data_IF_856996651636
#
_entry.id   IF_856996651636
#
_cell.length_a   1.000
_cell.length_b   1.000
_cell.length_c   1.000
_cell.angle_alpha   90.00
_cell.angle_beta   90.00
_cell.angle_gamma   90.00
#
_symmetry.space_group_name_H-M   'P 1'
#
loop_
_entity.id
_entity.type
_entity.pdbx_description
1 polymer ?
#
# COMPACT_ATOMS: atom_id res chain seq x y z
N UNK A 1 20.54 14.52 -16.34
CA UNK A 1 19.61 15.12 -15.54
C UNK A 1 18.17 14.40 -16.77
N UNK A 2 17.71 14.57 -17.89
CA UNK A 2 17.04 14.03 -18.88
C UNK A 2 16.93 12.31 -19.45
N UNK A 3 17.92 12.29 -19.34
CA UNK A 3 18.34 10.57 -19.18
C UNK A 3 17.64 9.67 -18.00
N UNK A 4 17.86 10.21 -16.79
CA UNK A 4 17.50 9.70 -15.31
C UNK A 4 15.88 9.93 -15.39
N UNK A 5 15.14 11.02 -16.03
CA UNK A 5 13.72 10.84 -15.83
C UNK A 5 13.28 10.42 -16.95
N UNK A 6 13.65 9.59 -18.12
CA UNK A 6 13.70 8.64 -19.13
C UNK A 6 13.55 7.19 -18.47
N UNK A 7 14.21 7.31 -17.60
CA UNK A 7 14.60 5.63 -16.63
C UNK A 7 13.67 5.69 -15.40
N UNK A 8 13.18 6.63 -14.50
CA UNK A 8 12.31 6.51 -13.79
C UNK A 8 11.04 7.08 -13.91
N UNK A 9 10.28 6.26 -12.95
CA UNK A 9 8.40 6.03 -13.28
C UNK A 9 8.25 7.79 -12.33
N UNK A 10 8.80 8.28 -11.97
CA UNK A 10 8.93 9.63 -11.73
C UNK A 10 9.80 10.91 -12.07
N UNK A 11 9.66 12.17 -12.36
CA UNK A 11 10.91 12.81 -12.34
C UNK A 11 11.93 12.88 -10.95
N UNK A 12 13.05 13.29 -11.22
CA UNK A 12 13.78 12.98 -10.25
C UNK A 12 13.66 14.06 -8.88
N UNK A 13 12.86 15.19 -9.19
CA UNK A 13 12.16 16.09 -8.43
C UNK A 13 11.41 15.59 -7.61
N UNK A 14 10.45 14.84 -8.09
CA UNK A 14 9.62 14.47 -7.60
C UNK A 14 9.79 13.02 -6.35
N UNK A 15 11.00 12.06 -6.87
CA UNK A 15 11.41 10.72 -6.88
C UNK A 15 11.36 10.81 -4.90
N UNK A 16 12.09 11.65 -4.15
CA UNK A 16 11.88 11.87 -3.06
C UNK A 16 10.49 11.30 -1.89
N UNK A 17 9.49 12.24 -2.44
CA UNK A 17 8.42 12.43 -2.25
C UNK A 17 7.73 11.24 -2.35
N UNK A 18 7.64 10.47 -3.77
CA UNK A 18 7.07 9.15 -4.09
C UNK A 18 7.97 8.15 -2.49
N UNK A 19 9.30 8.14 -2.53
CA UNK A 19 10.04 7.46 -1.97
C UNK A 19 9.60 7.75 -0.28
N UNK A 20 9.37 8.52 0.62
CA UNK A 20 8.73 8.78 1.39
C UNK A 20 7.39 8.44 1.49
N UNK A 21 6.39 8.58 0.81
CA UNK A 21 5.51 7.74 0.90
C UNK A 21 4.96 6.39 0.94
N UNK A 22 5.81 5.88 0.34
CA UNK A 22 5.92 4.38 -0.29
C UNK A 22 6.79 3.75 0.87
N UNK A 23 7.74 4.25 2.13
CA UNK A 23 8.83 3.80 3.09
C UNK A 23 7.18 4.10 3.91
N UNK A 24 6.24 5.00 4.06
CA UNK A 24 5.64 5.28 5.26
C UNK A 24 4.21 3.90 5.28
N UNK A 25 3.78 4.11 3.15
CA UNK A 25 3.16 3.09 3.23
C UNK A 25 3.28 1.37 3.14
N UNK A 26 4.31 1.18 2.98
CA UNK A 26 4.56 -0.46 3.46
C UNK A 26 5.22 -0.98 5.06
N UNK A 27 5.77 -0.09 5.30
CA UNK A 27 6.47 0.36 6.74
C UNK A 27 4.42 -0.19 7.80
N UNK A 28 3.95 0.93 7.70
CA UNK A 28 2.78 0.54 8.32
C UNK A 28 1.65 -0.54 7.91
N UNK A 29 2.15 -1.00 6.58
CA UNK A 29 1.48 -2.43 5.98
C UNK A 29 1.52 -3.47 6.77
N UNK A 30 3.41 -3.91 6.38
CA UNK A 30 3.61 -4.92 7.34
C UNK A 30 3.46 -5.04 8.31
N UNK A 31 4.03 -4.06 9.78
CA UNK A 31 4.01 -3.69 10.68
C UNK A 31 2.03 -4.17 11.24
N UNK A 32 1.17 -4.03 10.67
CA UNK A 32 -0.16 -4.13 10.68
C UNK A 32 -0.31 -5.91 10.67
N UNK A 33 -0.16 -6.20 9.83
CA UNK A 33 0.01 -7.95 9.81
C UNK A 33 1.00 -8.59 11.10
N UNK A 34 2.43 -7.85 10.71
CA UNK A 34 2.96 -8.43 11.97
C UNK A 34 2.54 -8.24 13.56
N UNK A 35 1.97 -7.06 13.82
CA UNK A 35 1.30 -6.90 15.33
C UNK A 35 0.11 -7.89 15.35
N UNK A 36 -1.12 -7.63 14.15
CA UNK A 36 -2.28 -8.68 14.59
C UNK A 36 -2.05 -9.93 14.49
N UNK A 37 -1.06 -10.78 13.93
CA UNK A 37 -0.59 -12.02 13.40
C UNK A 37 -0.07 -12.45 15.36
N UNK A 38 1.06 -11.43 15.88
CA UNK A 38 1.51 -11.77 17.00
C UNK A 38 0.42 -11.41 17.92
N UNK A 39 -0.88 -10.56 17.93
CA UNK A 39 -1.78 -10.45 18.89
C UNK A 39 -2.60 -11.48 19.13
N UNK A 40 -2.85 -12.25 17.84
CA UNK A 40 -3.67 -14.03 17.49
C UNK A 40 -2.70 -14.98 18.35
N UNK A 41 -1.65 -14.49 18.82
CA UNK A 41 -0.88 -15.78 19.48
C UNK A 41 0.51 -16.51 18.52
N UNK A 42 0.29 -15.70 17.26
CA UNK A 42 1.76 -16.06 16.43
C UNK A 42 2.88 -15.11 16.60
N UNK A 43 4.10 -16.14 17.13
CA UNK A 43 5.24 -15.02 17.76
C UNK A 43 6.03 -15.19 16.48
N UNK A 44 5.71 -15.99 15.55
CA UNK A 44 6.72 -15.64 14.25
C UNK A 44 7.02 -14.83 13.80
N UNK A 45 6.65 -13.27 13.30
CA UNK A 45 7.10 -12.28 13.21
C UNK A 45 7.93 -11.62 14.21
N UNK A 46 7.04 -11.54 15.32
CA UNK A 46 7.88 -11.11 16.85
C UNK A 46 9.48 -11.61 17.13
N UNK A 47 9.36 -12.85 16.46
CA UNK A 47 10.78 -13.41 16.90
C UNK A 47 11.72 -13.14 15.85
N UNK A 48 11.35 -12.72 14.73
CA UNK A 48 12.40 -12.08 13.85
C UNK A 48 12.48 -10.44 13.50
N UNK A 49 11.93 -10.24 14.83
CA UNK A 49 11.88 -8.59 14.95
C UNK A 49 10.89 -8.01 13.78
N UNK A 50 10.20 -8.69 13.76
CA UNK A 50 9.29 -7.60 12.53
C UNK A 50 8.07 -7.15 13.05
N UNK A 51 7.62 -6.78 14.32
CA UNK A 51 6.84 -5.94 15.63
C UNK A 51 7.54 -5.00 15.19
N UNK A 52 7.68 -3.96 14.31
CA UNK A 52 8.38 -2.99 14.66
C UNK A 52 7.82 -1.53 13.65
N UNK A 53 7.87 -0.61 13.53
CA UNK A 53 7.87 0.38 12.78
C UNK A 53 9.43 0.69 12.32
N UNK A 54 10.17 0.07 12.66
CA UNK A 54 11.47 0.72 11.79
C UNK A 54 11.59 0.05 10.19
N UNK A 55 11.55 0.85 9.06
CA UNK A 55 11.47 0.74 7.92
C UNK A 55 12.43 -0.69 7.45
N UNK A 56 14.02 -0.78 8.09
CA UNK A 56 15.03 -0.76 7.35
C UNK A 56 14.45 -2.76 7.23
N UNK A 57 13.56 -3.55 8.70
CA UNK A 57 13.52 -4.92 8.75
C UNK A 57 12.24 -5.38 7.78
N UNK A 58 11.53 -4.20 6.76
CA UNK A 58 10.22 -4.21 6.07
C UNK A 58 10.58 -4.16 4.17
N UNK A 59 11.92 -3.25 4.12
CA UNK A 59 12.03 -3.60 2.87
C UNK A 59 12.98 -5.08 2.28
N UNK A 60 13.15 -4.68 0.69
CA UNK A 60 13.99 -5.79 0.04
C UNK A 60 14.37 -4.54 -1.03
N UNK A 61 15.72 -4.74 -0.86
CA UNK A 61 16.27 -3.82 -1.59
C UNK A 61 15.82 -3.91 -3.30
N UNK A 62 16.08 -5.15 -3.65
CA UNK A 62 15.74 -5.85 -5.26
C UNK A 62 14.27 -4.50 -5.56
N UNK A 63 13.17 -5.22 -4.51
CA UNK A 63 11.48 -4.26 -4.43
C UNK A 63 12.10 -3.23 -4.69
N UNK A 64 12.77 -2.46 -3.91
CA UNK A 64 13.00 -0.66 -4.35
C UNK A 64 13.36 -0.44 -5.59
N UNK A 65 14.43 -0.60 -5.58
CA UNK A 65 15.15 -0.86 -7.02
C UNK A 65 14.01 -1.00 -7.87
N UNK A 66 13.61 -1.81 -8.19
CA UNK A 66 12.62 -2.71 -9.31
C UNK A 66 11.45 -0.94 -9.27
N UNK A 67 10.82 -0.83 -7.88
CA UNK A 67 9.71 0.05 -7.59
C UNK A 67 10.32 1.39 -8.16
N UNK A 68 11.48 2.26 -7.99
CA UNK A 68 12.07 3.12 -8.62
C UNK A 68 12.09 3.25 -10.28
N UNK A 69 12.24 2.08 -10.61
CA UNK A 69 12.74 2.01 -12.11
C UNK A 69 11.35 1.97 -13.14
N UNK A 70 10.21 0.47 -12.35
CA UNK A 70 9.95 -0.41 -13.36
C UNK A 70 7.86 0.47 -12.61
N UNK A 71 8.52 1.06 -11.79
CA UNK A 71 7.04 1.14 -10.64
C UNK A 71 6.43 0.07 -10.13
N UNK A 72 6.82 -0.62 -9.84
CA UNK A 72 6.52 -1.89 -9.43
C UNK A 72 7.43 -2.55 -8.72
N UNK A 73 7.03 -3.11 -7.40
CA UNK A 73 8.16 -3.15 -6.54
C UNK A 73 7.59 -3.95 -5.49
N UNK A 74 8.35 -4.24 -4.44
CA UNK A 74 7.46 -5.50 -3.26
C UNK A 74 8.42 -4.83 -1.84
N UNK A 75 7.56 -5.52 -0.74
CA UNK A 75 8.34 -5.33 0.31
C UNK A 75 8.47 -6.54 0.88
N UNK A 76 9.33 -6.75 1.69
CA UNK A 76 9.60 -8.36 2.89
C UNK A 76 8.96 -8.59 3.43
N UNK A 77 8.00 -9.67 2.78
CA UNK A 77 6.45 -10.21 3.50
C UNK A 77 7.07 -10.53 5.24
N UNK A 78 5.71 -9.68 5.92
CA UNK A 78 5.95 -11.07 6.86
C UNK A 78 5.58 -12.51 7.15
N UNK A 79 6.03 -12.82 7.56
CA UNK A 79 5.47 -14.45 7.42
C UNK A 79 4.77 -14.71 8.63
N UNK A 80 3.38 -15.14 8.53
CA UNK A 80 2.60 -15.58 9.53
C UNK A 80 2.02 -16.74 9.18
N UNK A 81 2.53 -17.73 10.45
CA UNK A 81 2.10 -19.25 10.52
C UNK A 81 0.38 -19.38 11.38
N UNK A 82 -0.39 -19.83 10.09
CA UNK A 82 -2.21 -19.81 10.93
C UNK A 82 -2.27 -20.63 11.87
N UNK A 83 -1.32 -21.94 11.56
CA UNK A 83 -1.51 -22.90 12.93
C UNK A 83 -1.27 -22.47 14.21
N UNK A 84 -0.69 -21.08 14.81
CA UNK A 84 -0.83 -20.80 15.96
C UNK A 84 -1.53 -19.79 16.17
N UNK A 85 -2.84 -19.79 15.66
CA UNK A 85 -4.11 -19.06 15.79
C UNK A 85 -5.06 -20.33 16.32
N UNK A 86 -5.72 -19.63 17.31
CA UNK A 86 -7.06 -20.08 17.78
C UNK A 86 -8.17 -20.70 17.18
N UNK A 87 -7.78 -19.45 15.98
CA UNK A 87 -9.25 -19.42 15.49
C UNK A 87 -8.46 -19.17 13.67
N UNK A 88 -7.79 -20.12 13.40
CA UNK A 88 -7.18 -20.18 11.77
C UNK A 88 -8.03 -19.27 10.95
N UNK A 89 -8.71 -19.26 10.88
CA UNK A 89 -9.84 -18.68 9.39
C UNK A 89 -9.76 -17.45 9.87
N UNK A 90 -10.79 -17.14 10.71
CA UNK A 90 -10.89 -15.81 11.26
C UNK A 90 -9.99 -15.00 11.64
N UNK A 91 -8.67 -15.42 12.26
CA UNK A 91 -7.92 -14.54 12.60
C UNK A 91 -7.07 -14.30 11.10
N UNK A 92 -6.98 -15.14 10.11
CA UNK A 92 -6.42 -15.46 9.25
C UNK A 92 -6.43 -14.26 8.11
N UNK A 93 -7.76 -13.88 7.99
CA UNK A 93 -8.52 -12.54 7.30
C UNK A 93 -8.29 -11.59 8.18
N UNK A 94 -8.74 -11.63 9.29
CA UNK A 94 -8.03 -10.22 9.86
C UNK A 94 -7.13 -9.73 9.92
N UNK A 95 -5.70 -10.95 9.60
CA UNK A 95 -4.02 -10.29 9.80
C UNK A 95 -3.93 -10.02 8.40
N UNK A 96 -4.76 -10.99 7.15
CA UNK A 96 -4.46 -10.10 5.77
C UNK A 96 -5.24 -8.90 5.46
N UNK A 97 -6.48 -8.57 6.29
CA UNK A 97 -7.09 -7.20 5.84
C UNK A 97 -6.35 -6.24 6.77
N UNK A 98 -5.78 -6.38 7.22
CA UNK A 98 -5.24 -5.46 8.63
C UNK A 98 -4.39 -4.30 7.99
N UNK A 99 -3.36 -5.02 7.24
CA UNK A 99 -2.19 -4.20 5.94
C UNK A 99 -2.96 -3.61 5.00
N UNK A 100 -4.22 -3.82 4.36
CA UNK A 100 -5.04 -2.67 2.65
C UNK A 100 -5.48 -2.09 4.00
N UNK A 101 -5.78 -2.41 5.58
CA UNK A 101 -6.64 -1.83 6.27
C UNK A 101 -5.94 -0.18 6.66
N UNK A 102 -4.78 -0.40 6.98
CA UNK A 102 -3.87 0.53 7.45
C UNK A 102 -3.47 1.42 6.70
N UNK A 103 -3.17 1.03 5.06
CA UNK A 103 -2.98 1.88 4.31
C UNK A 103 -4.24 2.91 4.01
N UNK A 104 -5.80 2.58 4.11
CA UNK A 104 -6.69 3.37 3.59
C UNK A 104 -7.00 4.17 5.12
N UNK A 105 -6.74 3.86 6.37
CA UNK A 105 -6.31 4.89 7.32
C UNK A 105 -5.76 5.83 7.20
N UNK A 106 -4.31 5.23 6.55
CA UNK A 106 -3.09 6.40 6.29
C UNK A 106 -3.97 7.68 5.05
N UNK A 107 -4.49 7.18 3.82
CA UNK A 107 -4.86 7.46 3.27
C UNK A 107 -5.96 8.60 3.54
N UNK A 108 -6.81 8.70 4.15
CA UNK A 108 -8.30 9.25 5.13
C UNK A 108 -7.35 10.10 6.08
N UNK A 109 -6.14 9.69 7.25
CA UNK A 109 -5.58 10.57 7.95
C UNK A 109 -4.90 11.37 6.62
N UNK A 110 -3.87 11.19 5.76
CA UNK A 110 -3.10 12.31 5.10
C UNK A 110 -4.42 12.92 4.58
N UNK A 111 -5.59 12.76 4.02
CA UNK A 111 -6.41 13.92 3.68
C UNK A 111 -7.24 14.49 4.57
N UNK A 112 -7.56 14.04 5.65
CA UNK A 112 -7.56 14.83 6.64
C UNK A 112 -6.52 15.99 6.84
N UNK A 113 -5.32 15.74 7.38
CA UNK A 113 -4.59 17.03 7.78
C UNK A 113 -3.88 17.31 6.49
N UNK A 114 -4.08 16.97 5.41
CA UNK A 114 -4.17 18.29 4.08
C UNK A 114 -5.41 19.27 3.42
N UNK A 115 -6.22 18.67 4.14
CA UNK A 115 -7.35 19.43 3.39
C UNK A 115 -7.33 20.91 4.93
N UNK A 116 -7.07 20.16 5.86
CA UNK A 116 -6.65 21.51 7.15
C UNK A 116 -5.55 22.27 6.74
N UNK A 117 -3.94 21.66 6.68
CA UNK A 117 -3.16 22.77 5.59
C UNK A 117 -3.85 23.73 4.41
N UNK A 118 -4.70 23.18 3.85
CA UNK A 118 -5.62 24.39 3.30
C UNK A 118 -5.97 25.06 3.75
N UNK A 119 -6.87 24.51 4.42
CA UNK A 119 -8.38 25.10 4.96
C UNK A 119 -7.82 26.34 5.57
N UNK A 120 -6.97 26.31 6.60
CA UNK A 120 -6.62 26.99 7.73
C UNK A 120 -5.75 27.69 6.92
N UNK A 121 -5.57 28.16 5.60
CA UNK A 121 -4.43 29.18 5.31
C UNK A 121 -2.48 28.28 5.85
N UNK A 122 -2.69 27.33 6.44
CA UNK A 122 -1.67 27.37 6.59
C UNK A 122 -0.64 27.16 5.51
N UNK A 123 -0.71 26.37 4.26
CA UNK A 123 -0.34 26.58 2.90
C UNK A 123 0.69 27.61 2.22
N UNK A 124 -0.86 28.40 2.28
CA UNK A 124 -0.55 29.69 1.86
C UNK A 124 0.45 31.47 2.88
N UNK A 125 0.60 30.55 4.17
CA UNK A 125 1.38 31.45 4.93
C UNK A 125 2.72 30.98 4.68
N UNK A 126 3.10 29.86 3.89
CA UNK A 126 4.55 29.53 3.72
C UNK A 126 5.09 30.53 2.66
N UNK A 127 6.06 31.41 3.41
CA UNK A 127 6.26 32.59 1.94
C UNK A 127 7.51 32.17 1.27
N UNK A 128 7.64 30.53 1.64
CA UNK A 128 8.70 29.90 0.71
C UNK A 128 7.75 29.30 -0.53
N UNK A 129 7.56 29.43 -1.63
CA UNK A 129 7.02 28.86 -1.96
C UNK A 129 7.25 27.64 -2.91
N UNK A 130 8.40 27.07 -2.72
CA UNK A 130 9.04 25.48 -3.02
C UNK A 130 9.02 24.54 -1.85
N UNK A 131 8.67 25.33 -0.62
CA UNK A 131 8.43 24.60 0.51
C UNK A 131 6.95 24.33 0.60
N UNK A 132 6.03 25.36 0.14
CA UNK A 132 4.81 25.06 0.09
C UNK A 132 4.54 23.60 -0.89
N UNK A 133 5.34 23.89 -2.71
CA UNK A 133 5.31 22.97 -3.11
C UNK A 133 5.68 21.47 -2.91
N UNK A 134 6.55 21.09 -2.39
CA UNK A 134 7.10 20.27 -1.42
C UNK A 134 6.17 19.42 -0.91
N UNK A 135 5.57 20.37 0.23
CA UNK A 135 4.18 19.61 1.35
C UNK A 135 3.39 19.59 0.40
N UNK A 136 2.61 20.21 -0.58
CA UNK A 136 1.76 19.57 -1.13
C UNK A 136 1.76 18.26 -1.97
N UNK A 137 3.40 18.24 -2.82
CA UNK A 137 3.28 17.09 -3.24
C UNK A 137 3.63 15.84 -2.69
N UNK A 138 4.35 16.12 -1.48
CA UNK A 138 4.67 15.10 -0.54
C UNK A 138 3.16 14.54 0.24
N UNK A 139 2.19 15.13 0.59
CA UNK A 139 0.61 14.44 0.73
C UNK A 139 0.61 13.93 -0.11
N UNK A 140 0.29 14.29 -1.56
CA UNK A 140 -0.25 14.10 -2.47
C UNK A 140 0.29 12.82 -3.02
N UNK A 141 1.54 12.39 -2.59
CA UNK A 141 1.93 11.03 -2.73
C UNK A 141 1.47 10.21 -1.31
N UNK A 142 1.59 10.79 -0.30
CA UNK A 142 0.83 10.02 1.08
C UNK A 142 -0.38 9.81 0.75
N UNK A 143 -1.04 10.28 0.13
CA UNK A 143 -2.65 9.95 -0.19
C UNK A 143 -2.66 8.93 -0.93
N UNK A 144 -2.34 9.47 -1.97
CA UNK A 144 -2.80 8.86 -3.66
C UNK A 144 -2.17 7.37 -3.20
N UNK A 145 -0.98 6.88 -2.82
CA UNK A 145 -0.18 5.82 -2.44
C UNK A 145 -0.65 4.60 -1.48
N UNK A 146 -1.49 5.19 -0.30
CA UNK A 146 -1.92 4.82 0.57
C UNK A 146 -3.36 4.41 -0.26
N UNK A 147 -4.11 4.84 -0.70
CA UNK A 147 -5.23 4.77 -1.35
C UNK A 147 -5.23 3.73 -2.22
N UNK A 148 -4.09 3.75 -3.40
CA UNK A 148 -3.65 2.86 -4.51
C UNK A 148 -3.54 1.59 -3.64
N UNK A 149 -2.58 1.37 -2.81
CA UNK A 149 -1.76 0.26 -2.02
C UNK A 149 -3.12 -0.42 -1.46
N UNK A 150 -4.42 0.42 -1.00
CA UNK A 150 -5.38 -0.42 -0.34
C UNK A 150 -5.88 -1.12 -1.26
N UNK A 151 -6.49 -0.44 -2.68
CA UNK A 151 -6.93 -1.31 -3.58
C UNK A 151 -6.05 -2.42 -4.45
N UNK A 152 -5.25 -2.28 -3.80
CA UNK A 152 -4.51 -3.23 -4.80
C UNK A 152 -4.32 -4.32 -4.26
N UNK A 153 -3.81 -4.38 -2.85
CA UNK A 153 -3.71 -5.48 -2.29
C UNK A 153 -5.32 -6.33 -1.55
N UNK A 154 -6.51 -5.89 -2.14
CA UNK A 154 -7.63 -6.08 -2.03
C UNK A 154 -8.12 -7.03 -3.02
N UNK A 155 -6.70 -7.12 -4.28
CA UNK A 155 -7.21 -7.87 -5.20
C UNK A 155 -6.64 -9.32 -4.87
N UNK A 156 -7.60 -10.58 -5.50
CA UNK A 156 -7.93 -11.66 -5.23
C UNK A 156 -6.78 -12.47 -5.54
N UNK A 157 -5.57 -12.30 -5.97
CA UNK A 157 -4.63 -12.68 -7.01
C UNK A 157 -3.42 -12.72 -6.12
N UNK A 158 -2.87 -14.39 -5.84
CA UNK A 158 -1.35 -13.86 -4.93
C UNK A 158 -0.49 -13.57 -5.97
N UNK A 159 0.57 -12.69 -5.77
CA UNK A 159 0.75 -13.08 -3.92
C UNK A 159 0.41 -11.48 -3.01
N UNK A 160 -0.97 -11.09 -3.37
CA UNK A 160 -1.92 -10.01 -2.65
C UNK A 160 -2.71 -10.38 -1.63
N UNK A 161 -2.74 -9.41 -0.68
CA UNK A 161 -3.45 -10.25 0.87
C UNK A 161 -4.78 -10.70 0.59
N UNK A 162 -5.71 -9.66 -0.57
CA UNK A 162 -7.04 -10.31 -1.09
C UNK A 162 -6.98 -11.68 -1.52
N UNK A 163 -6.09 -12.20 -1.96
CA UNK A 163 -5.83 -13.76 -1.90
C UNK A 163 -5.91 -14.20 -0.76
N UNK A 164 -5.15 -14.36 0.32
CA UNK A 164 -4.79 -14.49 1.50
C UNK A 164 -6.37 -14.66 2.27
N UNK A 165 -7.07 -13.69 2.14
CA UNK A 165 -8.65 -13.72 2.82
C UNK A 165 -9.40 -14.11 2.02
N UNK A 166 -9.35 -14.59 0.16
CA UNK A 166 -10.08 -15.09 -0.16
C UNK A 166 -9.90 -17.06 0.38
N UNK A 167 -8.64 -17.30 0.42
CA UNK A 167 -8.37 -19.01 0.71
C UNK A 167 -8.82 -18.99 1.89
N UNK A 168 -8.61 -18.32 2.89
CA UNK A 168 -9.19 -18.24 4.41
C UNK A 168 -10.45 -18.44 4.28
N UNK A 169 -11.71 -17.82 3.41
CA UNK A 169 -12.98 -17.64 3.78
C UNK A 169 -13.60 -19.04 2.61
N UNK A 170 -12.52 -19.06 1.67
CA UNK A 170 -13.25 -20.73 0.91
C UNK A 170 -13.15 -21.54 1.59
N UNK A 171 -14.43 -22.71 1.15
CA UNK A 171 -14.46 -24.03 1.66
C UNK A 171 -13.55 -24.70 1.09
N UNK A 172 -13.04 -26.12 1.67
CA UNK A 172 -11.92 -26.86 2.13
C UNK A 172 -11.81 -27.40 0.12
N UNK A 173 -12.58 -27.19 -0.38
CA UNK A 173 -12.81 -28.26 -1.83
C UNK A 173 -12.16 -27.33 -2.66
N UNK A 174 -12.50 -25.65 -2.43
CA UNK A 174 -12.01 -24.46 -3.43
C UNK A 174 -10.76 -23.81 -3.14
N UNK A 175 -10.05 -24.56 -1.65
CA UNK A 175 -9.02 -24.03 -1.52
C UNK A 175 -8.04 -24.82 -1.76
N UNK A 176 -8.34 -26.61 -2.13
CA UNK A 176 -7.08 -27.21 -2.56
C UNK A 176 -6.89 -26.74 -4.44
N UNK A 177 -8.08 -26.40 -4.82
CA UNK A 177 -7.71 -25.64 -6.47
C UNK A 177 -7.00 -24.12 -6.50
N UNK A 178 -7.49 -23.70 -5.08
CA UNK A 178 -6.94 -22.04 -5.41
C UNK A 178 -5.19 -22.25 -5.25
N UNK A 179 -4.81 -23.28 -4.15
CA UNK A 179 -3.33 -23.84 -3.65
C UNK A 179 -2.52 -23.92 -5.15
N UNK A 180 -3.57 -24.95 -5.82
CA UNK A 180 -3.24 -25.47 -7.40
C UNK A 180 -2.83 -24.34 -8.13
N UNK A 181 -3.67 -23.38 -8.12
CA UNK A 181 -3.70 -21.49 -9.34
C UNK A 181 -2.52 -21.11 -8.67
N UNK A 182 -2.18 -20.80 -7.18
CA UNK A 182 -0.95 -20.18 -6.73
C UNK A 182 0.41 -20.31 -7.39
N UNK A 183 0.67 -21.42 -8.16
CA UNK A 183 1.94 -21.87 -8.77
C UNK A 183 1.89 -21.24 -9.86
N UNK A 184 0.69 -20.43 -10.39
CA UNK A 184 0.64 -19.90 -12.24
C UNK A 184 0.73 -18.08 -10.97
N UNK A 185 0.15 -17.94 -10.54
CA UNK A 185 -0.30 -16.68 -9.98
C UNK A 185 1.02 -15.86 -10.48
N UNK A 186 2.03 -16.09 -10.07
CA UNK A 186 3.27 -14.90 -9.77
C UNK A 186 3.45 -15.21 -11.45
N UNK A 187 3.19 -15.93 -12.39
CA UNK A 187 3.59 -15.49 -13.92
C UNK A 187 2.24 -14.51 -14.56
N UNK A 188 0.85 -14.90 -13.91
CA UNK A 188 -0.34 -14.72 -14.08
C UNK A 188 -0.08 -12.58 -13.99
N UNK A 189 0.68 -12.56 -12.51
CA UNK A 189 0.69 -11.23 -11.59
C UNK A 189 1.71 -10.51 -12.74
N UNK A 190 2.90 -10.81 -13.31
CA UNK A 190 3.61 -10.44 -14.13
C UNK A 190 3.50 -9.86 -15.19
N UNK A 191 2.55 -10.59 -15.83
CA UNK A 191 1.96 -10.39 -17.09
C UNK A 191 0.68 -9.16 -16.76
N UNK A 192 0.02 -9.07 -15.80
CA UNK A 192 -0.55 -7.82 -15.92
C UNK A 192 -0.01 -6.55 -15.56
N UNK A 193 1.36 -6.83 -14.58
CA UNK A 193 2.09 -5.69 -14.62
C UNK A 193 3.56 -5.19 -15.88
N UNK A 194 3.65 -6.26 -16.70
CA UNK A 194 4.42 -5.69 -17.89
C UNK A 194 3.66 -5.20 -19.35
N UNK A 195 2.24 -6.08 -19.14
CA UNK A 195 1.88 -5.89 -20.38
C UNK A 195 0.91 -4.69 -20.49
N UNK A 196 0.97 -3.64 -21.62
CA UNK A 196 0.26 -2.45 -21.43
C UNK A 196 -1.32 -2.78 -21.27
N UNK A 197 -1.72 -3.48 -22.31
CA UNK A 197 -3.10 -4.02 -22.27
C UNK A 197 -3.72 -4.47 -21.78
N UNK A 198 -3.12 -5.00 -20.38
CA UNK A 198 -3.94 -5.60 -19.21
C UNK A 198 -3.29 -5.01 -18.41
N UNK A 199 -2.89 -4.08 -18.24
CA UNK A 199 -2.84 -2.66 -16.81
C UNK A 199 -3.81 -2.07 -17.32
N UNK A 200 -4.09 -1.62 -18.45
CA UNK A 200 -5.33 -0.97 -18.97
C UNK A 200 -6.86 -1.22 -18.27
N UNK A 201 -6.60 -2.36 -18.13
CA UNK A 201 -7.78 -3.12 -17.59
C UNK A 201 -8.14 -3.80 -16.12
N UNK A 202 -6.97 -3.49 -15.33
CA UNK A 202 -6.38 -3.99 -13.94
C UNK A 202 -6.25 -2.95 -12.96
N UNK A 203 -4.69 -2.36 -13.44
CA UNK A 203 -4.12 -1.44 -12.54
C UNK A 203 -4.22 0.01 -13.15
N UNK A 204 -4.73 0.37 -14.49
CA UNK A 204 -5.58 1.65 -14.50
C UNK A 204 -6.45 2.18 -14.04
N UNK A 205 -7.69 1.09 -13.42
CA UNK A 205 -8.77 1.47 -12.97
C UNK A 205 -8.48 1.81 -11.60
N UNK A 206 -7.74 0.83 -10.94
CA UNK A 206 -7.65 0.61 -9.75
C UNK A 206 -6.89 2.23 -9.50
N UNK A 207 -5.96 2.93 -10.02
CA UNK A 207 -5.38 4.28 -10.10
C UNK A 207 -6.42 5.18 -9.92
N UNK A 208 -7.32 4.80 -10.69
CA UNK A 208 -8.56 5.81 -11.08
C UNK A 208 -9.38 6.31 -9.67
N UNK A 209 -9.63 4.64 -9.43
CA UNK A 209 -10.29 4.54 -7.98
C UNK A 209 -10.05 5.12 -7.03
N UNK A 210 -8.03 5.24 -7.03
CA UNK A 210 -7.57 5.63 -5.62
C UNK A 210 -7.28 7.36 -5.90
N UNK A 211 -7.90 7.47 -7.33
CA UNK A 211 -7.48 9.33 -7.49
C UNK A 211 -8.74 9.61 -7.05
N UNK A 212 -10.45 8.91 -7.38
CA UNK A 212 -11.62 9.65 -6.88
C UNK A 212 -11.94 9.16 -5.35
N UNK A 213 -11.10 8.80 -4.83
CA UNK A 213 -10.78 8.48 -2.98
C UNK A 213 -10.31 9.75 -2.33
N UNK A 214 -9.11 9.89 -3.10
CA UNK A 214 -7.94 11.06 -3.39
C UNK A 214 -8.90 12.60 -3.03
N UNK A 215 -9.56 12.59 -4.02
CA UNK A 215 -10.78 13.79 -4.52
C UNK A 215 -11.78 13.90 -3.31
N UNK A 216 -12.55 12.80 -3.30
CA UNK A 216 -13.61 12.69 -2.37
C UNK A 216 -13.00 13.11 -1.14
N UNK A 217 -12.38 12.49 0.12
CA UNK A 217 -12.12 12.66 1.01
C UNK A 217 -11.50 14.02 1.22
N UNK A 218 -10.73 14.46 0.37
CA UNK A 218 -10.22 16.27 0.48
C UNK A 218 -11.45 16.64 0.65
N UNK A 219 -12.73 16.73 -0.86
CA UNK A 219 -13.47 17.69 -0.14
C UNK A 219 -14.72 17.84 0.84
N UNK A 220 -14.43 16.40 1.30
CA UNK A 220 -15.24 15.81 2.65
C UNK A 220 -14.70 16.74 3.61
N UNK A 221 -13.16 16.88 4.00
CA UNK A 221 -12.86 16.91 4.95
C UNK A 221 -13.09 19.04 5.06
N UNK A 222 -13.06 19.32 3.44
CA UNK A 222 -12.79 20.54 3.04
C UNK A 222 -14.56 21.09 3.72
N UNK A 223 -15.21 20.69 3.39
CA UNK A 223 -16.75 21.10 3.58
C UNK A 223 -16.98 20.68 5.21
N UNK A 224 -16.01 19.72 5.68
CA UNK A 224 -16.72 19.66 7.19
C UNK A 224 -15.66 20.83 7.80
N UNK A 225 -14.62 21.56 7.33
CA UNK A 225 -14.20 22.52 8.13
C UNK A 225 -14.54 23.80 7.73
N UNK A 226 -15.65 24.03 6.95
CA UNK A 226 -16.59 25.20 6.96
C UNK A 226 -15.97 25.37 5.26
N UNK A 227 -15.32 25.12 4.17
CA UNK A 227 -15.12 25.54 2.91
C UNK A 227 -16.57 25.49 2.17
#
# INVERSE_FOLDING_TARGET
MEFLNKILIYPIDKMPFFLIAIVLAFTVHEFSHAYFANKFGDPTAKLLGRVTLNPAVHFDLFGIILLVIAGFGWARPVPVNRENFDRPRLMGVIVSIAGPLSNFVLGVLGSLIYAGLVQFGVLESITNLKLAEATATLFYFIIIMNFFLFLFNLIPLPPLDGYRVLEDVAPREVRGKLQQFEQWSMLIFLLILFIPGLQAYTITPLYKAAMTMYVEFINMFMVMFGA
#
